data_IF_152499898542
#
_entry.id   IF_152499898542
#
_cell.length_a   1.000
_cell.length_b   1.000
_cell.length_c   1.000
_cell.angle_alpha   90.00
_cell.angle_beta   90.00
_cell.angle_gamma   90.00
#
_symmetry.space_group_name_H-M   'P 1'
#
loop_
_entity.id
_entity.type
_entity.pdbx_description
1 polymer ?
#
# COMPACT_ATOMS: atom_id res chain seq x y z
N UNK A 1 12.60 7.96 10.91
CA UNK A 1 12.29 8.49 9.52
C UNK A 1 11.44 8.11 8.72
N UNK A 2 10.93 6.56 8.27
CA UNK A 2 9.99 6.23 7.98
C UNK A 2 8.58 6.21 7.77
N UNK A 3 8.43 6.60 9.61
CA UNK A 3 6.79 7.05 9.83
C UNK A 3 6.51 8.34 9.72
N UNK A 4 7.14 9.27 9.95
CA UNK A 4 6.97 10.88 9.17
C UNK A 4 6.26 11.14 7.74
N UNK A 5 7.00 10.17 6.87
CA UNK A 5 6.91 11.03 5.12
C UNK A 5 5.55 9.81 5.39
N UNK A 6 5.30 8.30 5.65
CA UNK A 6 4.02 7.99 5.66
C UNK A 6 2.66 8.18 6.47
N UNK A 7 3.21 9.70 7.26
CA UNK A 7 2.24 10.24 7.84
C UNK A 7 1.19 9.51 8.96
N UNK A 8 1.96 8.54 9.34
CA UNK A 8 1.47 7.80 10.70
C UNK A 8 1.92 8.38 11.98
N UNK A 9 2.76 9.38 12.23
CA UNK A 9 3.46 9.74 13.80
C UNK A 9 3.02 10.93 13.44
N UNK A 10 2.94 11.73 14.17
CA UNK A 10 2.80 13.56 14.70
C UNK A 10 3.98 14.18 14.81
N UNK A 11 4.30 15.20 13.93
CA UNK A 11 5.52 15.85 14.14
C UNK A 11 5.24 16.08 16.03
N UNK A 12 6.65 16.34 16.02
CA UNK A 12 7.50 17.32 17.23
C UNK A 12 7.54 18.37 16.82
N UNK A 13 7.88 19.19 15.70
CA UNK A 13 8.11 20.40 15.36
C UNK A 13 8.80 20.50 13.91
N UNK A 14 8.81 21.77 13.30
CA UNK A 14 9.18 21.62 11.70
C UNK A 14 7.47 22.04 10.73
N UNK A 15 7.92 22.34 9.43
CA UNK A 15 6.96 21.88 8.49
C UNK A 15 7.30 21.01 7.30
N UNK A 16 6.91 20.14 6.89
CA UNK A 16 6.68 19.22 5.70
C UNK A 16 6.24 18.88 4.95
N UNK A 17 6.46 18.96 3.96
CA UNK A 17 5.03 19.20 2.59
C UNK A 17 5.50 17.83 2.12
N UNK A 18 4.33 16.66 1.51
CA UNK A 18 4.04 15.55 1.13
C UNK A 18 3.18 15.88 -0.19
N UNK A 19 3.94 15.93 -1.50
CA UNK A 19 2.78 15.95 -2.44
C UNK A 19 2.19 17.30 -2.77
N UNK A 20 2.86 18.40 -1.75
CA UNK A 20 2.44 19.96 -1.92
C UNK A 20 1.35 20.17 -0.98
N UNK A 21 1.21 19.13 -0.39
CA UNK A 21 -0.05 19.24 1.22
C UNK A 21 0.34 19.31 2.42
N UNK A 22 0.17 19.83 3.33
CA UNK A 22 0.35 19.11 5.14
C UNK A 22 -0.06 17.66 5.30
N UNK A 23 0.39 16.65 5.10
CA UNK A 23 0.40 15.61 6.47
C UNK A 23 -0.55 15.94 7.50
N UNK A 24 -0.67 16.89 8.08
CA UNK A 24 -1.34 16.89 9.53
C UNK A 24 -3.08 16.86 8.78
N UNK A 25 -3.46 18.07 8.19
CA UNK A 25 -3.95 18.57 7.60
C UNK A 25 -4.55 17.43 6.01
N UNK A 26 -3.77 16.83 5.57
CA UNK A 26 -4.57 16.01 4.22
C UNK A 26 -3.78 14.65 4.46
N UNK A 27 -3.59 14.31 5.82
CA UNK A 27 -3.33 13.04 5.79
C UNK A 27 -3.52 11.55 5.16
N UNK A 28 -5.05 11.26 5.48
CA UNK A 28 -5.58 10.67 4.50
C UNK A 28 -5.51 10.59 2.44
N UNK A 29 -5.30 12.27 2.49
CA UNK A 29 -5.02 11.78 0.81
C UNK A 29 -3.71 11.40 0.50
N UNK A 30 -2.58 12.11 1.40
CA UNK A 30 -0.85 12.19 1.27
C UNK A 30 -1.40 10.24 1.09
N UNK A 31 -1.59 9.61 1.84
CA UNK A 31 -1.51 8.23 2.06
C UNK A 31 -2.26 7.42 1.30
N UNK A 32 -3.20 7.59 0.15
CA UNK A 32 -4.15 7.23 -0.59
C UNK A 32 -3.28 7.13 -2.10
N UNK A 33 -1.95 8.42 -2.22
CA UNK A 33 -0.93 8.63 -3.01
C UNK A 33 0.49 8.16 -2.76
N UNK A 34 0.95 7.45 -1.56
CA UNK A 34 2.07 6.86 -1.52
C UNK A 34 1.74 5.45 -0.53
N UNK A 35 2.44 4.61 -1.67
CA UNK A 35 2.62 3.68 -1.52
C UNK A 35 3.87 3.05 -0.30
N UNK A 36 3.42 2.86 0.12
CA UNK A 36 4.13 2.31 1.61
C UNK A 36 4.57 0.75 1.82
N UNK A 37 5.95 0.74 0.70
CA UNK A 37 6.61 -0.68 0.98
C UNK A 37 6.95 -0.83 2.33
N UNK A 38 6.67 -1.90 3.29
CA UNK A 38 7.06 -2.30 4.57
C UNK A 38 8.83 -2.53 4.32
N UNK A 39 9.01 -2.57 5.59
CA UNK A 39 10.92 -2.91 5.74
C UNK A 39 10.80 -4.78 5.66
N UNK A 40 9.58 -5.30 6.35
CA UNK A 40 9.89 -6.73 6.50
C UNK A 40 8.59 -7.27 5.52
N UNK A 41 8.69 -8.75 4.82
CA UNK A 41 8.12 -9.25 4.27
C UNK A 41 7.06 -10.03 4.78
N UNK A 42 5.76 -9.16 4.63
CA UNK A 42 4.51 -9.69 5.58
C UNK A 42 3.80 -10.75 4.17
N UNK A 43 3.87 -11.49 3.83
CA UNK A 43 3.80 -12.25 3.20
C UNK A 43 3.50 -13.78 4.41
N UNK A 44 2.02 -13.93 3.82
CA UNK A 44 1.71 -15.34 4.11
C UNK A 44 1.71 -16.40 3.28
N UNK A 45 2.76 -17.06 3.82
CA UNK A 45 3.75 -18.55 3.17
C UNK A 45 2.16 -19.81 2.81
N UNK A 46 1.14 -19.76 3.68
CA UNK A 46 -0.14 -20.66 3.32
C UNK A 46 -1.21 -20.07 2.52
N UNK A 47 -0.83 -18.73 2.28
CA UNK A 47 -1.88 -18.32 0.91
C UNK A 47 -1.04 -18.08 -0.15
N UNK A 48 -2.02 -18.32 -1.37
CA UNK A 48 -1.51 -17.67 -2.91
C UNK A 48 -1.41 -15.87 -3.08
N UNK A 49 0.01 -16.42 -4.20
CA UNK A 49 0.06 -14.68 -4.27
C UNK A 49 -1.56 -13.71 -4.56
N UNK A 50 -1.95 -14.04 -5.00
CA UNK A 50 -3.55 -13.05 -5.37
C UNK A 50 -3.87 -13.72 -3.76
N UNK A 51 -4.03 -14.24 -2.75
CA UNK A 51 -4.80 -14.00 -1.56
C UNK A 51 -3.77 -13.34 -1.27
N UNK A 52 -2.64 -12.91 -0.75
CA UNK A 52 -2.05 -11.95 -0.31
C UNK A 52 -2.36 -10.66 -0.91
N UNK A 53 -2.16 -10.87 -2.08
CA UNK A 53 -2.64 -9.55 -2.77
C UNK A 53 -4.06 -8.74 -2.58
N UNK A 54 -4.90 -9.90 -2.59
CA UNK A 54 -6.55 -9.21 -2.20
C UNK A 54 -6.69 -9.00 -0.50
N UNK A 55 -6.15 -9.52 0.07
CA UNK A 55 -6.22 -9.70 1.71
C UNK A 55 -5.32 -8.39 1.82
N UNK A 56 -4.50 -7.89 1.48
CA UNK A 56 -3.86 -6.89 1.97
C UNK A 56 -4.47 -5.40 1.54
N UNK A 57 -5.17 -6.11 -0.27
CA UNK A 57 -6.17 -4.53 -0.71
C UNK A 57 -7.35 -4.60 -0.07
N UNK A 58 -7.57 -5.34 1.02
CA UNK A 58 -9.00 -5.08 1.84
C UNK A 58 -8.14 -4.61 3.18
N UNK A 59 -7.23 -4.97 3.94
CA UNK A 59 -6.57 -4.46 5.18
C UNK A 59 -6.45 -3.04 4.47
N UNK A 60 -6.23 -2.54 3.38
CA UNK A 60 -6.26 -0.81 3.34
C UNK A 60 -7.67 -0.09 2.86
N UNK A 61 -8.54 -1.00 3.15
CA UNK A 61 -10.24 -0.65 3.03
C UNK A 61 -10.33 -0.22 1.11
N UNK A 62 -9.61 -0.99 0.29
CA UNK A 62 -10.02 -1.03 -0.87
C UNK A 62 -11.28 -1.80 -1.52
N UNK A 63 -12.56 -0.98 -2.74
CA UNK A 63 -13.13 -2.05 -2.89
C UNK A 63 -12.83 -3.42 -3.85
N UNK A 64 -13.59 -4.55 -3.17
CA UNK A 64 -13.14 -6.42 -4.14
C UNK A 64 -12.65 -5.56 -5.61
N UNK A 65 -13.38 -4.88 -6.12
CA UNK A 65 -13.71 -4.85 -7.72
C UNK A 65 -12.35 -3.81 -8.02
N UNK A 66 -12.02 -3.05 -7.48
CA UNK A 66 -10.72 -2.18 -7.59
C UNK A 66 -9.58 -3.49 -7.58
N UNK A 67 -9.50 -4.23 -6.35
CA UNK A 67 -8.24 -5.16 -6.19
C UNK A 67 -8.28 -6.21 -6.99
N UNK A 68 -9.43 -6.63 -7.52
CA UNK A 68 -9.39 -7.44 -8.51
C UNK A 68 -8.59 -6.83 -9.85
N UNK A 69 -9.00 -5.99 -10.01
CA UNK A 69 -8.36 -5.36 -11.41
C UNK A 69 -7.09 -4.96 -11.09
N UNK A 70 -6.97 -4.21 -10.27
CA UNK A 70 -5.23 -4.23 -9.62
C UNK A 70 -4.59 -5.36 -9.55
N UNK A 71 -4.99 -6.81 -8.98
CA UNK A 71 -3.69 -8.02 -9.15
C UNK A 71 -3.15 -8.71 -10.46
N UNK A 72 -4.33 -8.39 -11.31
CA UNK A 72 -4.15 -8.60 -12.97
C UNK A 72 -3.04 -7.29 -13.35
N UNK A 73 -3.50 -6.42 -13.25
CA UNK A 73 -2.31 -5.31 -14.06
C UNK A 73 -0.84 -5.70 -13.07
N UNK A 74 -0.77 -5.84 -11.46
CA UNK A 74 0.02 -5.93 -10.83
C UNK A 74 1.23 -7.62 -11.23
N UNK A 75 0.46 -8.61 -11.35
CA UNK A 75 0.87 -9.83 -11.71
C UNK A 75 1.49 -9.64 -13.17
N UNK A 76 1.01 -8.81 -14.77
CA UNK A 76 1.03 -8.33 -15.43
C UNK A 76 2.62 -7.88 -15.38
N UNK A 77 2.36 -6.72 -14.86
CA UNK A 77 3.50 -5.63 -14.25
C UNK A 77 4.71 -6.38 -13.80
N UNK A 78 4.86 -7.32 -13.25
CA UNK A 78 5.77 -8.43 -12.89
C UNK A 78 6.13 -9.20 -13.42
N UNK A 79 5.44 -9.75 -13.98
CA UNK A 79 6.11 -10.79 -15.62
C UNK A 79 5.28 -12.32 -14.72
N UNK A 80 4.46 -12.31 -13.29
CA UNK A 80 4.13 -13.41 -12.18
C UNK A 80 2.75 -13.94 -12.37
N UNK A 81 2.02 -14.02 -13.52
CA UNK A 81 1.16 -14.27 -13.67
C UNK A 81 0.99 -16.34 -14.07
N UNK A 82 1.86 -16.99 -14.08
CA UNK A 82 2.09 -18.26 -13.76
C UNK A 82 2.45 -18.85 -12.37
N UNK A 83 2.43 -17.40 -11.61
CA UNK A 83 2.33 -17.34 -9.67
C UNK A 83 1.57 -17.27 -9.37
N UNK A 84 0.26 -16.78 -9.69
CA UNK A 84 -1.01 -16.30 -9.23
C UNK A 84 -1.37 -17.52 -8.02
N UNK A 85 -1.32 -19.03 -8.41
CA UNK A 85 -1.72 -19.80 -7.10
C UNK A 85 -0.94 -20.57 -6.66
N UNK A 86 0.43 -20.11 -6.58
CA UNK A 86 1.45 -20.50 -5.71
C UNK A 86 1.76 -19.98 -4.32
#
# INVERSE_FOLDING_TARGET
MQKIIAATSQRTSGTITILGRDPEEHGPQIRAHLGVVPQQDNLDTELTVTENLFIYGRYFGLSKKFIRTKIEELLEFAQLEEKRDV
#
